data_IF_705395772306
#
_entry.id   IF_705395772306
#
_cell.length_a   1.000
_cell.length_b   1.000
_cell.length_c   1.000
_cell.angle_alpha   90.00
_cell.angle_beta   90.00
_cell.angle_gamma   90.00
#
_symmetry.space_group_name_H-M   'P 1'
#
loop_
_entity.id
_entity.type
_entity.pdbx_description
1 polymer ?
#
# COMPACT_ATOMS: atom_id res chain seq x y z
N UNK A 1 17.47 60.97 -3.67
CA UNK A 1 17.60 60.11 -3.53
C UNK A 1 16.93 59.14 -2.55
N UNK A 2 15.67 59.02 -3.03
CA UNK A 2 14.99 57.61 -1.99
C UNK A 2 14.17 56.73 -2.72
N UNK A 3 14.82 55.70 -3.69
CA UNK A 3 13.82 55.00 -3.65
C UNK A 3 14.50 53.54 -3.99
N UNK A 4 14.98 53.28 -2.67
CA UNK A 4 16.42 52.12 -2.48
C UNK A 4 15.73 50.88 -1.40
N UNK A 5 14.93 51.13 -0.32
CA UNK A 5 14.57 50.89 0.85
C UNK A 5 13.87 49.96 0.93
N UNK A 6 12.37 50.02 -0.13
CA UNK A 6 11.27 49.45 0.30
C UNK A 6 11.40 47.47 -0.57
N UNK A 7 12.24 47.37 -1.27
CA UNK A 7 12.33 46.05 -1.67
C UNK A 7 12.75 44.76 -0.73
N UNK A 8 13.82 44.92 0.34
CA UNK A 8 14.27 44.27 1.32
C UNK A 8 13.23 43.66 2.05
N UNK A 9 12.20 44.66 2.21
CA UNK A 9 11.44 44.21 3.54
C UNK A 9 10.00 43.26 3.11
N UNK A 10 9.61 42.82 1.78
CA UNK A 10 8.70 42.49 1.52
C UNK A 10 9.40 40.83 0.89
N UNK A 11 10.36 40.53 0.45
CA UNK A 11 11.23 39.21 0.73
C UNK A 11 11.72 38.60 1.85
N UNK A 12 11.49 39.13 3.23
CA UNK A 12 11.30 38.82 4.50
C UNK A 12 10.11 37.67 4.95
N UNK A 13 9.41 38.36 4.57
CA UNK A 13 7.34 37.88 5.29
C UNK A 13 7.37 36.63 4.24
N UNK A 14 8.12 36.34 3.34
CA UNK A 14 7.13 35.46 2.04
C UNK A 14 8.34 34.32 2.38
N UNK A 15 9.31 33.92 3.03
CA UNK A 15 10.29 33.25 3.38
C UNK A 15 10.06 32.75 4.85
N UNK A 16 10.04 33.87 6.08
CA UNK A 16 9.17 32.96 7.02
C UNK A 16 8.15 32.31 6.47
N UNK A 17 6.69 32.58 5.97
CA UNK A 17 5.93 31.85 5.99
C UNK A 17 5.74 30.22 5.48
N UNK A 18 6.78 30.50 4.92
CA UNK A 18 7.07 29.43 4.13
C UNK A 18 7.66 28.05 4.55
N UNK A 19 8.64 28.55 5.40
CA UNK A 19 9.26 27.35 6.44
C UNK A 19 8.23 27.01 7.97
N UNK A 20 7.58 28.01 8.12
CA UNK A 20 6.40 27.61 8.93
C UNK A 20 5.25 26.57 8.81
N UNK A 21 4.45 27.12 7.20
CA UNK A 21 4.09 26.20 6.79
C UNK A 21 4.66 24.39 6.71
N UNK A 22 6.00 24.47 5.84
CA UNK A 22 6.72 23.51 5.73
C UNK A 22 6.75 22.87 7.45
N UNK A 23 7.06 22.92 8.64
CA UNK A 23 7.78 22.65 9.71
C UNK A 23 6.06 22.30 10.00
N UNK A 24 4.61 22.59 10.00
CA UNK A 24 3.09 22.17 10.16
C UNK A 24 2.97 20.95 9.62
N UNK A 25 3.43 21.28 8.20
CA UNK A 25 3.06 19.82 7.20
C UNK A 25 3.75 18.82 7.92
N UNK A 26 5.28 18.67 8.28
CA UNK A 26 6.60 17.69 8.83
C UNK A 26 5.56 17.24 9.62
N UNK A 27 5.35 17.90 10.79
CA UNK A 27 4.61 17.76 12.37
C UNK A 27 3.17 16.92 11.83
N UNK A 28 3.02 17.09 10.87
CA UNK A 28 1.65 16.67 10.39
C UNK A 28 1.54 15.44 10.00
N UNK A 29 2.79 15.18 8.85
CA UNK A 29 3.06 14.10 8.55
C UNK A 29 4.09 13.03 9.38
N UNK A 30 3.80 13.36 10.84
CA UNK A 30 4.77 12.75 11.65
C UNK A 30 3.40 11.91 12.44
N UNK A 31 2.09 12.85 12.65
CA UNK A 31 1.40 12.60 13.31
C UNK A 31 0.48 11.39 12.60
N UNK A 32 0.60 11.83 11.28
CA UNK A 32 0.05 10.68 10.32
C UNK A 32 0.73 9.17 10.42
N UNK A 33 1.91 9.54 10.58
CA UNK A 33 2.83 8.16 10.55
C UNK A 33 2.78 7.32 11.40
N UNK A 34 2.53 8.07 12.76
CA UNK A 34 2.25 7.94 14.08
C UNK A 34 0.90 7.08 14.08
N UNK A 35 0.18 7.12 13.38
CA UNK A 35 -1.37 6.56 13.10
C UNK A 35 -2.67 7.22 13.80
N UNK A 36 -2.44 8.77 14.16
CA UNK A 36 -3.48 9.60 14.78
C UNK A 36 -3.95 10.50 13.38
N UNK A 37 -5.28 9.86 12.86
CA UNK A 37 -5.96 10.47 11.83
C UNK A 37 -7.14 11.56 12.08
N UNK A 38 -7.09 11.59 13.32
CA UNK A 38 -7.58 12.31 13.95
C UNK A 38 -7.39 13.93 13.95
N UNK A 39 -6.04 14.22 14.21
CA UNK A 39 -4.97 14.98 14.39
C UNK A 39 -4.45 15.12 13.61
N UNK A 40 -4.09 14.06 12.45
CA UNK A 40 -3.50 14.86 10.68
C UNK A 40 -4.74 15.14 9.80
N UNK A 41 -5.02 14.63 9.81
CA UNK A 41 -6.36 14.33 8.15
C UNK A 41 -7.04 16.26 8.23
N UNK A 42 -7.10 16.59 9.73
CA UNK A 42 -7.92 17.83 8.92
C UNK A 42 -6.72 19.05 8.64
N UNK A 43 -5.25 18.56 9.52
CA UNK A 43 -4.88 19.59 9.46
C UNK A 43 -3.49 19.71 8.11
N UNK A 44 -3.91 18.64 7.92
CA UNK A 44 -3.14 18.47 5.88
C UNK A 44 -4.16 18.44 4.81
N UNK A 45 -5.61 18.78 5.69
CA UNK A 45 -6.64 19.28 4.70
C UNK A 45 -6.83 21.15 4.79
N UNK A 46 -6.34 21.57 6.13
CA UNK A 46 -6.00 22.99 5.72
C UNK A 46 -5.24 23.33 5.44
N UNK A 47 -3.75 22.91 5.41
CA UNK A 47 -2.63 22.94 4.64
C UNK A 47 -3.03 22.82 3.57
N UNK A 48 -3.24 21.97 2.71
CA UNK A 48 -4.16 21.71 1.36
C UNK A 48 -5.05 22.89 1.03
N UNK A 49 -5.87 23.36 1.47
CA UNK A 49 -6.84 24.53 0.92
C UNK A 49 -5.90 25.83 1.33
N UNK A 50 -4.58 26.12 1.80
CA UNK A 50 -4.43 27.07 1.90
C UNK A 50 -3.13 27.42 1.27
N UNK A 51 -2.60 26.11 0.60
CA UNK A 51 -1.81 26.45 -0.54
C UNK A 51 -1.14 25.33 -0.86
N UNK A 52 -0.31 24.25 0.35
CA UNK A 52 0.43 23.61 0.23
C UNK A 52 0.38 22.44 -0.26
N UNK A 53 1.29 22.34 -1.86
CA UNK A 53 1.01 21.62 -2.44
C UNK A 53 1.46 20.17 -2.19
N UNK A 54 2.43 19.64 -1.24
CA UNK A 54 2.72 18.50 -0.78
C UNK A 54 1.89 17.78 -0.18
N UNK A 55 0.88 18.72 0.70
CA UNK A 55 -0.29 18.04 1.61
C UNK A 55 -1.08 17.49 0.92
N UNK A 56 -1.68 18.59 -0.67
CA UNK A 56 -2.60 18.07 -1.93
C UNK A 56 -2.19 16.92 -2.07
N UNK A 57 -1.19 16.75 -2.67
CA UNK A 57 -0.58 15.36 -3.28
C UNK A 57 -0.86 13.99 -2.44
N UNK A 58 0.07 14.71 -1.12
CA UNK A 58 -0.29 13.29 0.15
C UNK A 58 -1.82 13.03 0.36
N UNK A 59 -2.82 13.68 0.51
CA UNK A 59 -4.20 13.70 0.85
C UNK A 59 -4.56 12.71 -0.05
N UNK A 60 -4.47 13.17 -1.61
CA UNK A 60 -5.00 12.41 -2.79
C UNK A 60 -4.33 11.17 -2.85
N UNK A 61 -2.83 11.33 -1.96
CA UNK A 61 -2.34 9.94 -2.20
C UNK A 61 -2.95 8.75 -1.10
N UNK A 62 -3.31 9.62 -0.13
CA UNK A 62 -3.80 9.02 1.24
C UNK A 62 -5.17 8.07 0.84
N UNK A 63 -6.19 9.05 0.03
CA UNK A 63 -7.74 8.65 -0.62
C UNK A 63 -7.60 7.38 -1.05
N UNK A 64 -6.64 6.93 -1.62
CA UNK A 64 -6.85 5.91 -3.08
C UNK A 64 -5.93 5.04 -2.71
N UNK A 65 -5.16 5.00 -1.70
CA UNK A 65 -4.08 3.89 -1.22
C UNK A 65 -4.42 3.27 -0.11
N UNK A 66 -4.86 3.73 0.71
CA UNK A 66 -5.48 3.36 2.19
C UNK A 66 -6.42 2.29 2.53
N UNK A 67 -5.53 1.38 2.82
CA UNK A 67 -6.28 -0.47 2.79
C UNK A 67 -6.57 -0.46 4.19
N UNK A 68 -7.84 0.35 4.22
CA UNK A 68 -8.85 0.00 5.50
C UNK A 68 -8.70 1.15 6.15
N UNK A 69 -10.14 2.47 6.18
CA UNK A 69 -9.85 3.52 6.71
C UNK A 69 -10.13 3.41 7.86
N UNK A 70 -9.56 4.04 8.74
CA UNK A 70 -9.53 4.60 10.03
C UNK A 70 -11.21 4.45 10.47
N UNK A 71 -11.36 4.14 12.14
CA UNK A 71 -12.99 4.38 12.13
C UNK A 71 -13.31 6.02 11.83
N UNK A 72 -12.02 6.73 12.87
CA UNK A 72 -12.13 8.36 12.38
C UNK A 72 -12.71 8.32 11.44
N UNK A 73 -12.04 8.17 10.11
CA UNK A 73 -12.42 8.65 8.60
C UNK A 73 -14.15 7.75 8.18
N UNK A 74 -14.50 6.63 8.53
CA UNK A 74 -15.37 6.35 8.63
C UNK A 74 -16.67 6.58 9.52
N UNK A 75 -16.29 7.13 10.89
CA UNK A 75 -17.31 7.78 11.56
C UNK A 75 -17.56 9.30 11.17
N UNK A 76 -16.92 9.92 10.15
CA UNK A 76 -17.60 10.99 9.43
C UNK A 76 -18.39 11.08 8.72
N UNK A 77 -19.31 12.22 8.24
CA UNK A 77 -20.43 11.96 7.50
C UNK A 77 -20.10 12.48 6.22
N UNK A 78 -20.65 11.49 5.49
CA UNK A 78 -19.90 11.70 3.62
C UNK A 78 -19.65 13.24 3.48
N UNK A 79 -19.99 14.27 3.63
CA UNK A 79 -19.66 15.63 3.61
C UNK A 79 -17.88 15.96 3.83
N UNK A 80 -18.49 15.97 5.04
CA UNK A 80 -17.20 16.60 5.84
C UNK A 80 -16.15 15.02 5.42
N UNK A 81 -16.13 14.14 5.41
CA UNK A 81 -14.80 12.78 4.57
C UNK A 81 -14.98 12.99 3.48
N UNK A 82 -15.40 13.87 2.40
CA UNK A 82 -14.90 14.34 1.10
C UNK A 82 -14.26 15.65 1.35
N UNK A 83 -14.35 16.65 2.21
CA UNK A 83 -14.00 17.78 2.57
C UNK A 83 -12.72 17.49 3.02
N UNK A 84 -12.43 16.32 3.84
CA UNK A 84 -10.73 16.19 3.98
C UNK A 84 -9.93 16.01 2.73
N UNK A 85 -10.40 14.86 1.81
CA UNK A 85 -9.66 14.99 0.28
C UNK A 85 -9.49 15.48 -0.58
N UNK A 86 -10.54 16.31 -0.96
CA UNK A 86 -10.50 16.85 -2.12
C UNK A 86 -11.36 18.30 -1.68
N UNK A 87 -10.81 19.15 -3.25
CA UNK A 87 -11.08 20.45 -3.38
C UNK A 87 -12.35 20.80 -3.53
N UNK A 88 -13.10 21.41 -2.15
CA UNK A 88 -14.74 21.44 -2.25
C UNK A 88 -14.94 23.49 -2.73
N UNK A 89 -13.74 24.16 -3.30
CA UNK A 89 -14.38 25.51 -3.51
C UNK A 89 -15.33 25.13 -5.24
N UNK A 90 -15.15 24.62 -5.76
CA UNK A 90 -16.10 24.44 -6.94
C UNK A 90 -17.51 24.02 -6.41
N UNK A 91 -18.12 24.24 -7.29
CA UNK A 91 -19.96 24.12 -6.91
C UNK A 91 -20.17 22.50 -7.07
N UNK A 92 -19.32 21.89 -7.27
CA UNK A 92 -19.72 20.35 -7.66
C UNK A 92 -19.54 19.68 -6.19
N UNK A 93 -20.97 19.06 -5.97
CA UNK A 93 -21.42 18.02 -5.06
C UNK A 93 -20.22 17.13 -4.34
N UNK A 94 -19.44 16.57 -5.36
CA UNK A 94 -18.11 15.81 -5.44
C UNK A 94 -16.99 15.97 -4.76
N UNK A 95 -16.50 17.85 -5.11
CA UNK A 95 -15.22 18.44 -4.96
C UNK A 95 -14.42 17.63 -6.59
N UNK A 96 -13.09 18.72 -6.41
CA UNK A 96 -11.72 18.34 -7.31
C UNK A 96 -11.10 17.67 -6.34
N UNK A 97 -10.32 16.17 -6.83
CA UNK A 97 -9.17 15.71 -6.45
C UNK A 97 -8.04 16.63 -6.39
N UNK A 98 -7.30 16.54 -5.46
CA UNK A 98 -6.26 17.31 -5.66
C UNK A 98 -5.08 17.14 -6.29
N UNK A 99 -5.36 15.89 -7.20
CA UNK A 99 -3.68 15.40 -7.84
C UNK A 99 -4.49 16.42 -8.96
N UNK A 100 -5.56 16.56 -9.36
CA UNK A 100 -5.98 16.98 -10.36
C UNK A 100 -6.29 18.48 -10.35
N UNK A 101 -6.41 19.24 -9.20
CA UNK A 101 -5.75 20.60 -8.90
C UNK A 101 -4.70 20.79 -9.30
N UNK A 102 -3.48 20.04 -8.70
CA UNK A 102 -1.97 20.06 -8.94
C UNK A 102 -1.72 20.18 -10.62
N UNK A 103 -2.35 18.90 -11.04
CA UNK A 103 -1.94 18.94 -12.78
C UNK A 103 -2.35 20.15 -13.41
N UNK A 104 -3.21 20.60 -13.36
CA UNK A 104 -4.18 21.65 -13.58
C UNK A 104 -3.08 22.51 -13.38
N UNK A 105 -2.39 23.08 -11.97
CA UNK A 105 -1.65 23.89 -12.25
C UNK A 105 0.09 23.56 -12.49
N UNK A 106 0.37 22.75 -13.07
CA UNK A 106 1.44 21.69 -13.98
C UNK A 106 2.26 21.29 -12.87
N UNK A 107 1.92 20.99 -11.95
CA UNK A 107 2.34 19.98 -10.99
C UNK A 107 2.99 18.44 -12.00
N UNK A 108 3.99 18.07 -12.34
CA UNK A 108 3.82 17.21 -13.23
C UNK A 108 4.03 15.72 -12.52
N UNK A 109 4.31 16.04 -10.96
CA UNK A 109 4.30 15.10 -10.44
C UNK A 109 2.74 14.02 -10.33
N UNK A 110 1.68 15.45 -10.02
CA UNK A 110 0.23 15.20 -9.69
C UNK A 110 -0.47 14.58 -11.28
N UNK A 111 0.16 15.32 -12.22
CA UNK A 111 0.15 14.33 -13.67
C UNK A 111 0.72 12.85 -14.18
N UNK A 112 1.69 12.58 -13.52
CA UNK A 112 2.06 11.09 -13.88
C UNK A 112 1.24 10.15 -12.36
N UNK A 113 0.87 10.74 -11.47
CA UNK A 113 -0.02 10.30 -10.46
C UNK A 113 -0.95 9.87 -11.29
N UNK A 114 -1.77 10.64 -11.83
CA UNK A 114 -3.20 10.79 -12.67
C UNK A 114 -2.99 9.99 -13.51
N UNK A 115 -1.70 9.63 -14.76
CA UNK A 115 -1.97 8.98 -15.82
C UNK A 115 -1.88 7.31 -15.12
N UNK A 116 -1.13 7.35 -14.22
CA UNK A 116 -1.10 5.64 -13.56
C UNK A 116 -1.48 4.90 -13.40
N UNK A 117 -2.71 6.22 -12.85
CA UNK A 117 -4.27 5.04 -12.49
C UNK A 117 -5.08 4.73 -14.08
N UNK A 118 -4.79 5.07 -14.95
CA UNK A 118 -5.67 5.29 -16.04
C UNK A 118 -5.43 3.20 -16.18
N UNK A 119 -6.84 2.82 -17.21
CA UNK A 119 -6.69 1.04 -17.28
C UNK A 119 -5.61 0.96 -18.76
N UNK A 120 -5.49 2.07 -19.49
CA UNK A 120 -3.97 1.99 -20.60
C UNK A 120 -3.18 2.13 -19.72
N UNK A 121 -2.40 0.81 -20.33
CA UNK A 121 -0.76 1.09 -20.35
C UNK A 121 -0.01 2.01 -20.95
N UNK A 122 1.19 2.59 -19.73
CA UNK A 122 1.54 3.76 -20.37
C UNK A 122 3.57 3.50 -19.87
N UNK A 123 4.24 2.83 -20.27
CA UNK A 123 5.47 2.32 -20.14
C UNK A 123 6.29 3.98 -20.06
N UNK A 124 5.87 4.94 -20.38
CA UNK A 124 6.25 5.67 -20.08
C UNK A 124 5.98 6.34 -19.17
N UNK A 125 5.33 6.08 -18.35
CA UNK A 125 4.62 6.98 -16.91
C UNK A 125 5.26 5.75 -15.89
N UNK A 126 5.60 4.47 -16.08
CA UNK A 126 6.30 3.76 -15.04
C UNK A 126 7.57 4.32 -15.38
N UNK A 127 7.96 4.28 -16.55
CA UNK A 127 9.46 4.96 -15.75
C UNK A 127 9.90 6.78 -15.74
N UNK A 128 9.23 7.39 -15.81
CA UNK A 128 8.92 8.85 -15.33
C UNK A 128 8.12 8.62 -13.79
N UNK A 129 8.05 7.90 -13.35
CA UNK A 129 7.77 8.02 -11.54
C UNK A 129 9.16 7.18 -11.07
N UNK A 130 9.61 6.01 -11.95
CA UNK A 130 10.59 5.57 -11.33
C UNK A 130 11.50 6.82 -11.09
N UNK A 131 12.10 7.83 -11.95
CA UNK A 131 13.27 8.54 -12.67
C UNK A 131 12.88 9.79 -11.61
N UNK A 132 11.34 9.95 -11.12
CA UNK A 132 10.95 11.02 -9.97
C UNK A 132 10.98 10.57 -8.67
N UNK A 133 11.40 9.39 -8.62
CA UNK A 133 11.88 8.64 -6.70
C UNK A 133 10.67 8.22 -6.76
N UNK A 134 9.37 8.13 -7.40
CA UNK A 134 8.41 7.25 -6.76
C UNK A 134 8.46 5.53 -7.49
N UNK A 135 8.99 5.32 -6.54
CA UNK A 135 9.11 3.49 -7.26
C UNK A 135 8.29 2.65 -7.20
N UNK A 136 7.30 3.15 -5.51
CA UNK A 136 6.34 2.30 -5.36
C UNK A 136 4.89 2.63 -5.96
N UNK A 137 4.74 3.69 -6.36
CA UNK A 137 3.91 4.15 -7.48
C UNK A 137 3.90 3.40 -9.10
N UNK A 138 5.15 3.07 -9.26
CA UNK A 138 5.57 2.09 -10.12
C UNK A 138 4.28 1.09 -10.38
N UNK A 139 3.96 0.17 -9.03
CA UNK A 139 3.07 -1.14 -8.88
C UNK A 139 1.78 -1.47 -9.86
N UNK A 140 1.03 -0.08 -9.59
CA UNK A 140 0.05 -0.35 -10.89
C UNK A 140 0.07 -0.34 -12.10
N UNK A 141 0.84 0.68 -12.73
CA UNK A 141 1.09 0.51 -13.84
C UNK A 141 2.28 -0.97 -14.33
N UNK A 142 2.82 -1.60 -13.92
CA UNK A 142 3.36 -2.48 -13.86
C UNK A 142 2.07 -3.81 -14.25
N UNK A 143 1.26 -3.90 -12.86
CA UNK A 143 0.22 -4.59 -13.13
C UNK A 143 -0.63 -4.66 -14.32
N UNK A 144 -0.99 -3.61 -14.43
CA UNK A 144 -1.63 -3.39 -15.83
C UNK A 144 -1.02 -4.04 -16.87
N UNK A 145 0.38 -3.59 -17.14
CA UNK A 145 1.22 -4.41 -17.72
C UNK A 145 1.42 -5.84 -18.17
N UNK A 146 1.38 -6.46 -16.56
CA UNK A 146 1.27 -8.14 -16.50
C UNK A 146 0.16 -8.41 -16.94
N UNK A 147 -1.09 -7.82 -16.55
CA UNK A 147 -2.60 -8.14 -17.07
C UNK A 147 -2.91 -7.76 -18.56
N UNK A 148 -2.65 -6.76 -19.03
CA UNK A 148 -3.53 -5.94 -20.27
C UNK A 148 -1.94 -5.66 -21.46
N UNK A 149 -1.18 -5.74 -21.21
CA UNK A 149 0.21 -5.30 -21.69
C UNK A 149 1.08 -6.60 -22.85
N UNK A 150 1.34 -6.59 -23.71
CA UNK A 150 1.66 -7.13 -25.00
C UNK A 150 2.96 -7.91 -24.51
N UNK A 151 3.20 -8.86 -24.66
CA UNK A 151 4.43 -10.19 -24.32
C UNK A 151 5.77 -9.28 -24.02
N UNK A 152 5.84 -8.29 -25.43
CA UNK A 152 7.05 -7.29 -25.74
C UNK A 152 7.16 -6.31 -25.06
N UNK A 153 6.10 -6.08 -23.96
CA UNK A 153 5.91 -4.61 -23.32
C UNK A 153 6.44 -5.55 -21.31
N UNK A 154 5.60 -7.00 -21.88
CA UNK A 154 6.00 -7.94 -19.95
C UNK A 154 7.81 -7.94 -20.09
N UNK A 155 8.35 -8.41 -21.05
CA UNK A 155 9.80 -9.26 -21.79
C UNK A 155 10.15 -7.75 -21.52
N UNK A 156 10.17 -6.29 -22.00
CA UNK A 156 10.71 -5.06 -21.59
C UNK A 156 11.01 -4.91 -20.09
N UNK A 157 9.78 -4.83 -19.77
CA UNK A 157 9.57 -4.93 -18.53
C UNK A 157 10.96 -5.50 -17.54
N UNK A 158 10.84 -7.09 -17.29
CA UNK A 158 11.60 -8.21 -17.11
C UNK A 158 13.05 -7.58 -16.47
N UNK A 159 13.44 -7.04 -18.32
CA UNK A 159 14.60 -6.81 -18.56
C UNK A 159 14.92 -5.33 -17.98
N UNK A 160 14.11 -4.44 -17.38
CA UNK A 160 14.66 -3.33 -16.81
C UNK A 160 14.73 -3.37 -15.48
N UNK A 161 15.76 -2.40 -15.17
CA UNK A 161 16.16 -2.09 -13.38
C UNK A 161 14.91 -1.34 -12.74
N UNK A 162 14.08 -1.12 -13.36
CA UNK A 162 13.02 -0.09 -13.31
C UNK A 162 11.50 -0.69 -11.93
N UNK A 163 12.02 -2.07 -12.04
CA UNK A 163 10.92 -2.88 -11.32
C UNK A 163 11.53 -3.24 -9.73
N UNK A 164 10.20 -3.00 -8.99
CA UNK A 164 10.24 -3.15 -7.85
C UNK A 164 9.96 -4.86 -7.86
N UNK A 165 11.20 -5.13 -7.08
CA UNK A 165 11.37 -7.07 -6.69
C UNK A 165 10.30 -7.94 -6.79
N UNK A 166 9.61 -7.54 -6.16
CA UNK A 166 8.06 -8.01 -5.68
C UNK A 166 7.09 -7.92 -6.81
N UNK A 167 7.22 -7.28 -8.00
CA UNK A 167 6.41 -6.99 -8.82
C UNK A 167 6.91 -8.21 -9.91
N UNK A 168 8.11 -8.77 -9.95
CA UNK A 168 8.38 -9.73 -11.08
C UNK A 168 7.85 -10.81 -11.11
N UNK A 169 6.86 -11.63 -10.07
CA UNK A 169 6.03 -12.71 -9.50
C UNK A 169 4.64 -11.86 -10.93
N UNK A 170 4.75 -11.26 -11.13
CA UNK A 170 3.23 -10.58 -11.62
C UNK A 170 3.33 -10.45 -13.29
N UNK A 171 4.66 -10.52 -13.50
CA UNK A 171 5.53 -10.40 -15.24
C UNK A 171 5.47 -11.50 -15.22
N UNK A 172 6.17 -12.99 -14.57
CA UNK A 172 6.87 -13.92 -14.91
C UNK A 172 5.09 -14.97 -14.85
N UNK A 173 4.37 -14.97 -14.99
CA UNK A 173 3.63 -15.83 -14.28
C UNK A 173 2.56 -15.72 -15.51
N UNK A 174 2.28 -14.58 -16.23
CA UNK A 174 1.83 -13.87 -17.86
C UNK A 174 2.77 -13.83 -18.69
N UNK A 175 3.73 -14.31 -18.74
CA UNK A 175 4.40 -14.31 -19.59
C UNK A 175 4.53 -15.53 -20.52
N UNK A 176 4.20 -17.20 -19.73
CA UNK A 176 4.96 -18.05 -20.40
C UNK A 176 3.30 -19.06 -20.82
N UNK A 177 3.49 -20.11 -20.53
CA UNK A 177 2.47 -20.89 -21.06
C UNK A 177 1.62 -21.32 -19.67
N UNK A 178 0.14 -21.70 -19.52
CA UNK A 178 -0.32 -21.84 -18.91
C UNK A 178 0.25 -22.69 -17.70
N UNK A 179 0.74 -22.77 -16.50
CA UNK A 179 0.90 -23.65 -15.42
C UNK A 179 -0.39 -23.77 -14.04
N UNK A 180 -0.98 -24.34 -13.73
CA UNK A 180 -1.79 -24.93 -12.31
C UNK A 180 -1.29 -23.46 -11.60
N UNK A 181 -1.70 -22.73 -11.10
CA UNK A 181 -1.71 -22.08 -10.02
C UNK A 181 -0.63 -21.02 -10.71
N UNK A 182 0.05 -20.96 -11.39
CA UNK A 182 1.07 -20.00 -11.99
C UNK A 182 1.32 -18.28 -11.34
N UNK A 183 0.44 -18.13 -10.52
CA UNK A 183 0.66 -16.97 -10.01
C UNK A 183 1.34 -17.40 -8.55
N UNK A 184 0.39 -18.31 -8.22
CA UNK A 184 1.23 -18.97 -6.48
C UNK A 184 2.76 -19.49 -6.93
N UNK A 185 3.02 -20.03 -7.91
CA UNK A 185 4.02 -20.87 -8.33
C UNK A 185 4.93 -19.36 -8.53
N UNK A 186 4.97 -18.52 -9.24
CA UNK A 186 5.87 -17.37 -9.30
C UNK A 186 6.24 -16.36 -8.25
N UNK A 187 4.98 -16.31 -7.43
CA UNK A 187 5.47 -16.04 -5.75
C UNK A 187 6.48 -16.95 -5.17
N UNK A 188 5.83 -18.25 -5.01
CA UNK A 188 7.02 -19.29 -4.22
C UNK A 188 8.10 -19.11 -4.96
N UNK A 189 8.48 -19.66 -6.11
CA UNK A 189 9.87 -19.31 -6.94
C UNK A 189 10.43 -17.83 -6.36
N UNK A 190 9.70 -16.69 -6.14
CA UNK A 190 10.50 -15.41 -5.84
C UNK A 190 10.56 -15.50 -4.55
N UNK A 191 9.93 -15.72 -3.57
CA UNK A 191 9.82 -15.84 -2.22
C UNK A 191 11.19 -16.93 -1.68
N UNK A 192 11.54 -17.96 -2.53
CA UNK A 192 12.26 -18.76 -1.93
C UNK A 192 13.70 -18.65 -2.84
N UNK A 193 13.61 -18.23 -3.64
CA UNK A 193 14.72 -17.63 -4.88
C UNK A 193 15.29 -18.89 -5.92
N UNK A 194 14.43 -19.68 -5.86
CA UNK A 194 14.55 -21.15 -6.55
C UNK A 194 13.74 -21.06 -7.88
N UNK A 195 14.01 -21.80 -9.08
CA UNK A 195 13.67 -22.10 -10.05
C UNK A 195 12.46 -23.02 -9.91
N UNK A 196 12.39 -23.05 -11.34
CA UNK A 196 10.95 -24.39 -11.78
C UNK A 196 11.65 -25.94 -11.87
N UNK A 197 12.82 -26.30 -11.44
CA UNK A 197 13.56 -27.73 -11.30
C UNK A 197 13.19 -27.82 -10.12
N UNK A 198 13.14 -26.70 -9.08
CA UNK A 198 13.22 -27.51 -7.83
C UNK A 198 11.55 -27.05 -7.13
N UNK A 199 10.56 -26.01 -7.46
CA UNK A 199 9.22 -25.58 -7.20
C UNK A 199 8.69 -26.04 -8.98
N UNK A 200 8.30 -27.44 -8.67
CA UNK A 200 7.43 -27.74 -9.75
C UNK A 200 6.01 -27.78 -9.41
N UNK A 201 5.23 -27.95 -10.59
CA UNK A 201 3.50 -27.46 -10.50
C UNK A 201 2.96 -29.34 -10.23
N UNK A 202 3.89 -30.17 -10.60
CA UNK A 202 3.52 -31.71 -10.38
C UNK A 202 3.69 -31.72 -9.15
N UNK A 203 4.34 -31.44 -8.01
CA UNK A 203 4.53 -31.36 -6.94
C UNK A 203 3.38 -31.21 -5.66
N UNK A 204 2.37 -31.86 -5.72
CA UNK A 204 0.89 -31.47 -4.32
C UNK A 204 1.45 -30.76 -4.09
N UNK A 205 2.06 -30.82 -2.73
CA UNK A 205 2.39 -29.86 -1.34
C UNK A 205 3.17 -28.49 -2.57
N UNK A 206 3.78 -28.85 -3.32
CA UNK A 206 4.01 -27.15 -3.93
C UNK A 206 2.80 -26.51 -4.51
N UNK A 207 2.17 -26.99 -5.00
CA UNK A 207 0.76 -26.72 -5.80
C UNK A 207 0.17 -25.94 -4.05
N UNK A 208 -0.46 -27.03 -3.47
CA UNK A 208 -1.08 -26.62 -2.20
C UNK A 208 -0.80 -25.12 -1.76
N UNK A 209 1.05 -24.97 -1.26
CA UNK A 209 1.16 -23.76 -1.12
C UNK A 209 1.44 -22.98 -1.89
N UNK A 210 1.19 -22.87 -3.18
CA UNK A 210 0.93 -22.10 -4.42
C UNK A 210 -0.29 -21.48 -4.46
N UNK A 211 -1.25 -22.09 -4.20
CA UNK A 211 -2.72 -21.76 -3.80
C UNK A 211 -2.95 -21.28 -2.95
N UNK A 212 -2.07 -21.42 -1.98
CA UNK A 212 -2.17 -20.35 -0.65
C UNK A 212 -1.23 -19.20 -0.83
N UNK A 213 -0.34 -19.02 -2.31
CA UNK A 213 0.12 -17.58 -2.44
C UNK A 213 -0.54 -16.87 -3.56
N UNK A 214 -1.34 -17.75 -4.31
CA UNK A 214 -1.89 -17.03 -5.83
C UNK A 214 -3.04 -15.71 -5.42
N UNK A 215 -3.08 -15.15 -6.70
CA UNK A 215 -3.63 -13.80 -6.89
C UNK A 215 -4.83 -14.45 -6.56
N UNK A 216 -5.11 -13.89 -5.38
CA UNK A 216 -7.19 -14.16 -5.09
C UNK A 216 -7.36 -15.25 -4.08
N UNK A 217 -8.15 -15.41 -3.20
CA UNK A 217 -8.21 -15.98 -1.83
C UNK A 217 -7.14 -17.31 -1.11
N UNK A 218 -6.16 -17.09 -0.82
CA UNK A 218 -5.48 -18.75 -0.22
C UNK A 218 -6.45 -19.59 -0.02
N UNK A 219 -6.36 -20.94 -0.77
CA UNK A 219 -7.18 -21.46 -0.62
C UNK A 219 -6.65 -23.22 -0.60
N UNK A 220 -4.42 -22.82 -0.39
CA UNK A 220 -3.75 -23.67 -0.27
C UNK A 220 -3.97 -24.50 0.88
N UNK A 221 -2.55 -25.11 0.93
CA UNK A 221 -2.02 -26.02 2.14
C UNK A 221 -0.90 -25.42 3.45
N UNK A 222 -1.94 -24.61 4.21
CA UNK A 222 -0.86 -23.94 5.32
C UNK A 222 -0.27 -24.60 6.30
N UNK A 223 -0.59 -25.89 6.06
CA UNK A 223 -0.68 -26.92 6.99
C UNK A 223 1.34 -26.77 8.00
N UNK A 224 1.54 -26.87 9.11
CA UNK A 224 2.77 -27.78 9.32
C UNK A 224 3.15 -28.16 9.15
N UNK A 225 2.98 -29.36 7.91
CA UNK A 225 3.72 -30.80 7.38
C UNK A 225 4.24 -29.74 5.76
N UNK A 226 3.47 -28.83 5.42
CA UNK A 226 3.78 -28.44 4.18
C UNK A 226 5.16 -28.51 3.86
N UNK A 227 5.91 -28.74 3.15
CA UNK A 227 7.53 -28.44 3.63
C UNK A 227 8.08 -27.16 3.21
N UNK A 228 6.86 -26.10 2.50
CA UNK A 228 7.24 -24.59 1.84
C UNK A 228 6.68 -23.43 2.99
N UNK A 229 6.01 -24.17 4.10
CA UNK A 229 5.53 -23.32 5.14
C UNK A 229 6.34 -22.23 5.73
N UNK A 230 7.56 -23.43 6.51
CA UNK A 230 8.43 -22.47 6.89
C UNK A 230 9.46 -21.79 5.80
N UNK A 231 9.68 -21.74 5.30
CA UNK A 231 10.57 -21.35 4.17
C UNK A 231 9.34 -19.82 3.75
N UNK A 232 8.55 -19.78 3.58
CA UNK A 232 7.42 -18.67 2.95
C UNK A 232 7.48 -17.69 4.65
N UNK A 233 6.68 -18.77 5.70
CA UNK A 233 6.83 -18.44 7.38
C UNK A 233 8.14 -17.14 7.52
N UNK A 234 9.44 -17.52 7.02
CA UNK A 234 10.95 -16.87 6.74
C UNK A 234 10.88 -15.76 6.26
N UNK A 235 10.01 -16.35 5.08
CA UNK A 235 10.23 -14.59 3.71
C UNK A 235 9.36 -13.93 4.72
N UNK A 236 8.15 -13.83 4.89
CA UNK A 236 7.08 -13.19 5.63
C UNK A 236 7.35 -12.01 6.74
N UNK A 237 8.71 -12.93 7.27
CA UNK A 237 9.23 -12.63 8.82
C UNK A 237 10.26 -11.95 8.69
N UNK A 238 11.17 -11.93 7.81
CA UNK A 238 12.50 -11.28 7.05
C UNK A 238 12.22 -10.17 5.89
N UNK A 239 11.15 -10.24 4.47
CA UNK A 239 11.10 -9.31 3.43
C UNK A 239 10.89 -8.12 3.69
N UNK A 240 11.51 -6.74 3.13
CA UNK A 240 10.90 -5.55 3.67
C UNK A 240 9.40 -5.17 3.74
N UNK A 241 8.51 -5.67 2.24
CA UNK A 241 6.93 -5.69 1.87
C UNK A 241 6.46 -6.41 3.01
N UNK A 242 6.84 -7.04 3.90
CA UNK A 242 6.19 -7.61 4.92
C UNK A 242 6.61 -7.24 6.67
N UNK A 243 7.47 -6.21 6.32
CA UNK A 243 8.08 -5.58 7.68
C UNK A 243 6.98 -5.25 8.62
N UNK A 244 5.70 -4.65 8.07
CA UNK A 244 4.82 -4.26 8.97
C UNK A 244 3.82 -5.41 9.46
N UNK A 245 3.92 -6.32 8.71
CA UNK A 245 3.17 -7.73 9.68
C UNK A 245 4.15 -8.51 10.56
N UNK A 246 5.78 -8.71 10.28
CA UNK A 246 6.82 -8.96 11.12
C UNK A 246 6.40 -8.28 12.53
N UNK A 247 6.83 -7.13 12.33
CA UNK A 247 7.00 -6.23 13.38
C UNK A 247 5.47 -5.79 13.97
N UNK A 248 4.76 -5.75 13.94
CA UNK A 248 3.79 -6.15 14.74
C UNK A 248 3.06 -8.24 15.58
N UNK A 249 3.57 -9.11 14.76
CA UNK A 249 3.36 -10.58 15.43
C UNK A 249 4.81 -10.49 16.22
N UNK A 250 5.85 -9.82 16.28
CA UNK A 250 6.91 -9.86 17.18
C UNK A 250 6.54 -9.28 18.56
N UNK A 251 6.01 -7.82 18.22
CA UNK A 251 5.31 -6.93 19.73
C UNK A 251 4.07 -7.66 19.99
N UNK A 252 3.01 -7.61 19.25
CA UNK A 252 2.12 -8.15 19.83
C UNK A 252 1.67 -9.84 20.75
N UNK A 253 2.35 -10.49 19.73
CA UNK A 253 2.26 -12.40 19.53
C UNK A 253 3.92 -13.00 19.60
N UNK A 254 4.58 -12.84 20.53
CA UNK A 254 6.23 -13.28 20.96
C UNK A 254 6.36 -14.56 20.57
N UNK A 255 4.84 -15.05 21.21
CA UNK A 255 5.09 -16.58 21.79
C UNK A 255 4.49 -17.48 20.30
N UNK A 256 3.44 -16.35 19.64
CA UNK A 256 3.39 -16.99 17.88
C UNK A 256 3.77 -16.50 16.81
N UNK A 257 4.65 -15.92 16.87
CA UNK A 257 5.21 -15.04 15.68
C UNK A 257 5.26 -15.52 14.18
N UNK A 258 5.58 -16.51 14.17
CA UNK A 258 5.71 -17.25 12.63
C UNK A 258 3.97 -17.30 12.60
N UNK A 259 3.17 -17.72 13.05
CA UNK A 259 1.72 -18.09 12.63
C UNK A 259 1.52 -16.86 12.84
N UNK A 260 1.61 -15.66 13.69
CA UNK A 260 0.81 -14.89 13.67
C UNK A 260 0.94 -14.01 12.33
N UNK A 261 2.55 -14.23 11.68
CA UNK A 261 2.80 -13.51 10.56
C UNK A 261 1.89 -14.18 9.38
N UNK A 262 1.89 -15.77 9.28
CA UNK A 262 1.80 -16.06 8.53
C UNK A 262 -0.39 -16.05 8.29
N UNK A 263 -0.68 -15.93 9.49
CA UNK A 263 -2.10 -15.71 9.44
C UNK A 263 -2.55 -14.47 8.85
N UNK A 264 -1.96 -13.05 9.21
CA UNK A 264 -1.79 -12.03 9.13
C UNK A 264 -1.81 -11.62 7.44
N UNK A 265 -0.73 -12.31 7.02
CA UNK A 265 -0.12 -12.41 5.56
C UNK A 265 -1.58 -13.01 4.58
N UNK A 266 -2.23 -14.05 4.93
CA UNK A 266 -3.23 -14.74 4.33
C UNK A 266 -4.37 -13.62 4.70
N UNK A 267 -4.85 -13.26 5.66
CA UNK A 267 -6.01 -11.56 5.84
C UNK A 267 -5.75 -10.64 4.91
N UNK A 268 -4.64 -10.05 4.60
CA UNK A 268 -3.81 -9.39 4.12
C UNK A 268 -4.65 -9.43 2.31
N UNK A 269 -4.30 -10.45 1.95
CA UNK A 269 -4.06 -11.21 0.89
C UNK A 269 -2.99 -11.38 0.13
N UNK A 270 -2.61 -12.43 0.61
CA UNK A 270 -1.40 -13.42 0.57
C UNK A 270 0.08 -11.97 0.57
N UNK A 271 0.39 -12.85 -1.08
CA UNK A 271 1.91 -11.74 -1.59
C UNK A 271 1.65 -10.84 -2.33
N UNK A 272 0.25 -10.77 -2.97
CA UNK A 272 -0.05 -9.98 -4.10
C UNK A 272 -1.32 -8.56 -2.72
N UNK A 273 -1.39 -9.19 -1.76
CA UNK A 273 -1.60 -8.27 -0.88
C UNK A 273 -0.74 -7.20 0.04
N UNK A 274 -0.10 -7.79 0.09
CA UNK A 274 0.75 -7.49 1.25
C UNK A 274 2.10 -6.60 1.16
N UNK A 275 2.32 -6.92 -0.19
CA UNK A 275 3.04 -6.05 -1.44
C UNK A 275 2.63 -4.79 -2.18
N UNK A 276 1.39 -4.46 -1.64
CA UNK A 276 1.04 -3.33 -2.27
C UNK A 276 0.86 -2.25 -0.68
N UNK A 277 1.11 -2.62 0.87
CA UNK A 277 1.51 -1.62 1.56
C UNK A 277 2.65 -0.64 1.48
N UNK A 278 2.19 -0.01 0.79
CA UNK A 278 3.62 0.79 0.81
C UNK A 278 3.51 2.36 0.62
N UNK A 279 4.01 3.59 0.66
CA UNK A 279 4.37 4.51 0.77
C UNK A 279 3.20 5.16 -0.06
N UNK A 280 2.38 6.38 0.13
CA UNK A 280 1.16 6.83 -0.50
C UNK A 280 2.49 8.37 -1.26
N UNK A 281 3.27 8.45 -0.97
CA UNK A 281 4.30 9.47 -1.57
C UNK A 281 6.01 10.04 -1.41
N UNK A 282 6.32 8.69 -1.91
CA UNK A 282 8.12 8.60 -1.51
C UNK A 282 8.48 9.82 -1.43
N UNK A 283 8.29 11.09 -1.96
CA UNK A 283 9.51 12.14 -2.36
C UNK A 283 9.44 12.84 -0.74
N UNK A 284 7.94 12.41 -0.12
CA UNK A 284 7.91 12.76 1.80
C UNK A 284 7.85 12.10 2.35
N UNK A 285 7.68 10.65 2.41
CA UNK A 285 7.83 9.64 2.94
C UNK A 285 8.60 8.53 2.28
N UNK A 286 9.34 7.99 2.56
CA UNK A 286 10.34 7.14 2.08
C UNK A 286 9.29 6.12 2.28
N UNK A 287 10.20 4.70 1.51
CA UNK A 287 9.13 3.51 1.47
C UNK A 287 9.81 2.80 3.07
N UNK A 288 10.96 3.28 2.96
CA UNK A 288 11.83 2.38 4.51
C UNK A 288 10.98 3.54 6.00
N UNK A 289 10.97 4.32 6.13
CA UNK A 289 10.39 5.56 6.87
C UNK A 289 8.49 4.97 6.88
N UNK A 290 8.06 4.68 5.95
CA UNK A 290 6.84 4.20 5.74
C UNK A 290 6.90 2.74 6.58
N UNK A 291 7.53 1.69 6.26
CA UNK A 291 7.13 0.78 6.66
C UNK A 291 7.70 0.26 8.02
N UNK A 292 8.39 1.08 8.50
CA UNK A 292 8.71 1.40 9.90
C UNK A 292 7.97 1.35 10.84
N UNK A 293 7.16 2.89 10.19
CA UNK A 293 6.01 3.18 11.06
C UNK A 293 4.55 2.29 11.81
N UNK A 294 4.36 3.45 12.98
CA UNK A 294 3.08 3.04 13.15
C UNK A 294 2.01 2.21 12.12
N UNK A 295 1.90 3.52 11.42
CA UNK A 295 0.87 3.52 10.59
C UNK A 295 0.66 2.31 9.14
N UNK A 296 2.06 1.96 9.53
CA UNK A 296 1.99 0.68 8.45
C UNK A 296 1.65 -0.92 9.05
N UNK A 297 1.85 -0.58 10.14
CA UNK A 297 1.24 -1.73 11.27
C UNK A 297 0.17 -2.05 11.41
N UNK A 298 -0.44 -0.70 11.75
CA UNK A 298 -2.05 -0.58 11.50
C UNK A 298 -2.42 -0.46 10.41
N UNK A 299 -2.32 -0.15 9.37
CA UNK A 299 -3.19 -0.28 7.81
C UNK A 299 -3.41 -1.97 7.56
N UNK A 300 -1.79 -2.54 8.17
CA UNK A 300 -1.70 -4.30 8.27
C UNK A 300 -2.78 -4.33 8.59
N UNK A 301 -2.94 -4.36 9.91
CA UNK A 301 -4.27 -4.89 10.56
C UNK A 301 -5.59 -4.38 10.27
N UNK A 302 -5.56 -3.13 9.69
CA UNK A 302 -7.20 -2.84 9.04
C UNK A 302 -7.27 -3.37 7.94
N UNK A 303 -6.72 -3.37 7.36
CA UNK A 303 -6.98 -4.44 5.94
C UNK A 303 -6.76 -6.01 6.29
N UNK A 304 -6.61 -6.60 7.28
CA UNK A 304 -6.46 -7.89 7.77
C UNK A 304 -8.36 -7.81 8.04
N UNK A 305 -8.31 -6.88 8.51
CA UNK A 305 -9.76 -6.66 9.67
C UNK A 305 -10.96 -6.80 8.78
N UNK A 306 -10.58 -5.41 7.60
CA UNK A 306 -11.74 -5.51 6.85
C UNK A 306 -11.52 -6.28 5.73
N UNK A 307 -11.18 -7.65 5.51
CA UNK A 307 -11.09 -8.86 4.59
C UNK A 307 -12.67 -9.54 4.32
N UNK A 308 -13.25 -9.03 5.69
CA UNK A 308 -14.10 -10.43 6.49
C UNK A 308 -15.02 -10.93 5.22
N UNK A 309 -15.52 -9.84 3.85
CA UNK A 309 -16.73 -10.10 3.03
C UNK A 309 -15.98 -10.69 1.55
N UNK A 310 -15.36 -10.62 2.01
CA UNK A 310 -14.38 -11.08 0.34
C UNK A 310 -14.95 -12.70 0.12
N UNK A 311 -15.37 -13.05 -0.81
CA UNK A 311 -16.02 -14.31 -0.95
C UNK A 311 -15.58 -15.46 -0.57
N UNK A 312 -14.42 -15.62 -0.35
CA UNK A 312 -13.83 -16.97 -0.38
C UNK A 312 -13.14 -16.86 0.66
N UNK A 313 -12.63 -16.09 1.78
CA UNK A 313 -11.96 -15.85 2.78
C UNK A 313 -13.07 -16.43 3.69
N UNK A 314 -14.60 -17.15 3.79
CA UNK A 314 -15.33 -17.12 4.75
C UNK A 314 -14.71 -18.45 6.20
N UNK A 315 -13.58 -19.50 5.60
CA UNK A 315 -12.79 -20.01 6.61
C UNK A 315 -11.89 -19.06 7.90
N UNK A 316 -11.94 -18.00 7.16
CA UNK A 316 -11.08 -17.03 8.08
C UNK A 316 -11.40 -15.53 8.10
N UNK A 317 -12.80 -15.40 7.98
CA UNK A 317 -13.46 -14.23 8.61
C UNK A 317 -14.12 -14.66 9.72
N UNK A 318 -13.90 -15.83 10.65
CA UNK A 318 -14.60 -16.08 12.06
C UNK A 318 -13.53 -16.22 13.05
N UNK A 319 -13.53 -15.94 14.17
CA UNK A 319 -12.88 -16.76 15.54
C UNK A 319 -12.47 -17.89 15.27
N UNK A 320 -13.28 -19.02 15.01
CA UNK A 320 -12.66 -20.27 14.80
C UNK A 320 -11.85 -20.80 13.59
N UNK A 321 -11.88 -19.60 12.60
CA UNK A 321 -11.02 -19.61 11.47
C UNK A 321 -9.66 -19.25 11.84
N UNK A 322 -9.58 -18.11 12.09
CA UNK A 322 -8.13 -17.70 12.49
C UNK A 322 -7.77 -18.16 13.82
N UNK A 323 -8.15 -18.73 14.21
CA UNK A 323 -7.10 -18.88 15.66
C UNK A 323 -7.25 -20.57 15.26
N UNK A 324 -7.27 -21.48 14.16
CA UNK A 324 -6.61 -22.46 14.05
C UNK A 324 -5.42 -22.69 13.32
N UNK A 325 -4.98 -21.04 12.85
CA UNK A 325 -3.73 -20.67 12.43
C UNK A 325 -2.92 -20.18 13.70
N UNK A 326 -3.61 -18.83 14.20
CA UNK A 326 -2.87 -18.13 15.39
C UNK A 326 -4.07 -17.61 16.25
N UNK A 327 -4.09 -18.30 17.35
CA UNK A 327 -4.74 -17.42 18.43
C UNK A 327 -4.65 -15.77 18.68
N UNK A 328 -3.64 -16.02 18.66
CA UNK A 328 -2.94 -14.55 18.98
C UNK A 328 -3.21 -13.10 17.96
N UNK A 329 -3.36 -14.02 16.90
CA UNK A 329 -4.10 -13.05 15.58
C UNK A 329 -5.60 -13.02 15.32
N UNK A 330 -6.20 -14.05 16.08
CA UNK A 330 -7.72 -13.99 15.87
C UNK A 330 -7.75 -12.70 17.13
N UNK A 331 -7.39 -12.72 18.26
CA UNK A 331 -7.32 -11.24 18.90
C UNK A 331 -6.83 -10.32 18.47
N UNK A 332 -6.23 -9.92 17.55
CA UNK A 332 -5.51 -8.54 17.41
C UNK A 332 -6.83 -8.35 16.21
N UNK A 333 -7.32 -9.32 15.22
CA UNK A 333 -8.18 -8.95 14.23
C UNK A 333 -9.56 -8.90 14.65
N UNK A 334 -9.58 -9.42 15.76
CA UNK A 334 -11.44 -9.08 16.11
C UNK A 334 -11.18 -8.28 17.07
N UNK A 335 -10.67 -7.48 18.05
CA UNK A 335 -10.55 -6.60 18.27
C UNK A 335 -10.22 -4.96 17.27
N UNK A 336 -9.43 -5.44 16.52
CA UNK A 336 -10.03 -4.35 15.18
C UNK A 336 -11.00 -3.96 14.69
N UNK A 337 -11.62 -5.24 14.21
CA UNK A 337 -13.15 -5.24 13.84
C UNK A 337 -14.00 -4.43 14.65
N UNK A 338 -14.18 -4.81 16.44
CA UNK A 338 -14.90 -4.30 16.99
C UNK A 338 -15.22 -2.53 16.91
N UNK A 339 -13.81 -2.30 16.76
CA UNK A 339 -13.78 -0.82 16.28
C UNK A 339 -14.54 -0.05 15.36
N UNK A 340 -14.94 -1.08 14.00
CA UNK A 340 -15.88 -0.36 13.01
C UNK A 340 -17.32 -0.61 13.30
N UNK A 341 -17.69 -2.06 14.22
CA UNK A 341 -19.09 -3.02 14.24
C UNK A 341 -19.55 -1.43 15.71
N UNK A 342 -18.81 -0.81 16.57
CA UNK A 342 -19.40 0.43 17.09
C UNK A 342 -19.88 1.53 16.42
N UNK A 343 -19.87 1.97 14.88
CA UNK A 343 -20.59 2.69 14.09
C UNK A 343 -21.55 2.69 13.09
N UNK A 344 -21.72 1.90 13.63
CA UNK A 344 -22.81 1.12 12.84
C UNK A 344 -24.40 1.07 13.69
#
# INVERSE_FOLDING_TARGET
>A
MIRGLCGAILAGWLCAGAATAQAVFDETVALWLSGDDSGSLPRLAELAQEGHADARILLARIETMDRGPSPYRIGLAPQERRALFRDMSDKSRFGRSWLAVEAKRGNRQAEMFLRSRKPFLQLQTHFALWQAGERQATEYPTRIAALYGSRTMREKLLASRTILPEMRPYLAFLADIPEPQADGMAALRHMIGLGEQVISADDPETLGMAQFLALGFGFGDVSARNRWRQPVEEWVLRDLSTRPIADLCRTACPKETGACAVTLFALTGGFYGVTRLDSPYEKVITQELFLNSPRARIMTLRRAALARDEPNQKYLSDRPGISRLSSCAAVLVLRERANYDALH
#
